data_IF_972052298155
#
_entry.id   IF_972052298155
#
_cell.length_a   1.000
_cell.length_b   1.000
_cell.length_c   1.000
_cell.angle_alpha   90.00
_cell.angle_beta   90.00
_cell.angle_gamma   90.00
#
_symmetry.space_group_name_H-M   'P 1'
#
loop_
_entity.id
_entity.type
_entity.pdbx_description
1 polymer ?
#
# COMPACT_ATOMS: atom_id res chain seq x y z
N UNK A 1 5.62 -33.70 24.42
CA UNK A 1 4.19 -32.61 24.31
C UNK A 1 4.20 -32.63 22.74
N UNK A 2 3.68 -33.12 22.08
CA UNK A 2 3.19 -33.48 20.66
C UNK A 2 2.32 -32.30 20.02
N UNK A 3 2.68 -31.33 19.79
CA UNK A 3 1.48 -30.21 19.24
C UNK A 3 0.78 -30.55 18.02
N UNK A 4 0.05 -30.57 18.30
CA UNK A 4 -1.33 -31.12 17.38
C UNK A 4 -1.59 -29.85 16.54
N UNK A 5 -0.98 -29.77 15.00
CA UNK A 5 -1.17 -29.02 14.05
C UNK A 5 -2.52 -29.08 13.61
N UNK A 6 -3.66 -28.64 13.80
CA UNK A 6 -4.41 -28.78 13.38
C UNK A 6 -4.64 -28.04 11.77
N UNK A 7 -5.21 -29.21 10.64
CA UNK A 7 -4.75 -28.12 9.26
C UNK A 7 -5.84 -27.53 9.09
N UNK A 8 -5.09 -26.10 9.00
CA UNK A 8 -6.15 -24.96 8.84
C UNK A 8 -6.98 -25.55 7.42
N UNK A 9 -8.42 -25.82 7.36
CA UNK A 9 -9.33 -26.26 6.80
C UNK A 9 -9.51 -24.84 5.74
N UNK A 10 -8.59 -25.49 4.09
CA UNK A 10 -8.47 -23.96 3.40
C UNK A 10 -10.35 -23.89 2.93
N UNK A 11 -10.77 -22.28 2.97
CA UNK A 11 -11.99 -21.85 3.03
C UNK A 11 -11.99 -21.71 1.65
N UNK A 12 -12.96 -22.59 1.35
CA UNK A 12 -13.57 -22.17 -0.52
C UNK A 12 -13.67 -20.51 -0.67
N UNK A 13 -13.04 -20.36 -1.65
CA UNK A 13 -13.01 -18.85 -1.66
C UNK A 13 -14.30 -18.39 -1.97
N UNK A 14 -15.80 -19.31 -2.73
CA UNK A 14 -16.77 -18.40 -2.96
C UNK A 14 -17.06 -18.20 -1.51
N UNK A 15 -17.14 -18.68 -0.21
CA UNK A 15 -17.65 -18.64 0.99
C UNK A 15 -16.94 -17.13 1.67
N UNK A 16 -15.52 -16.91 1.24
CA UNK A 16 -14.79 -15.94 1.42
C UNK A 16 -14.97 -14.68 1.30
N UNK A 17 -15.25 -14.95 -0.78
CA UNK A 17 -15.93 -13.97 -1.22
C UNK A 17 -17.43 -13.26 -0.53
N UNK A 18 -18.24 -14.13 -0.45
CA UNK A 18 -20.28 -13.40 0.20
C UNK A 18 -19.28 -12.96 1.36
N UNK A 19 -18.41 -13.31 2.23
CA UNK A 19 -18.04 -12.93 4.04
C UNK A 19 -17.68 -12.18 3.65
N UNK A 20 -16.33 -11.40 3.18
CA UNK A 20 -15.47 -10.34 3.09
C UNK A 20 -16.09 -9.21 1.70
N UNK A 21 -17.26 -9.57 1.53
CA UNK A 21 -17.99 -8.83 0.28
C UNK A 21 -18.42 -7.68 0.65
N UNK A 22 -18.13 -6.39 0.41
CA UNK A 22 -18.80 -4.91 0.66
C UNK A 22 -20.25 -4.83 0.63
N UNK A 23 -20.75 -5.05 1.54
CA UNK A 23 -22.54 -4.74 1.26
C UNK A 23 -22.83 -4.05 -0.18
N UNK A 24 -22.75 -2.91 0.19
CA UNK A 24 -23.21 -1.52 -0.75
C UNK A 24 -22.18 -1.97 -2.54
N UNK A 25 -21.60 -2.76 -2.57
CA UNK A 25 -20.57 -2.71 -3.38
C UNK A 25 -20.84 -4.23 -4.01
N UNK A 26 -21.88 -5.02 -3.57
CA UNK A 26 -22.54 -6.07 -4.01
C UNK A 26 -22.37 -6.67 -5.67
N UNK A 27 -23.44 -5.68 -6.15
CA UNK A 27 -23.75 -6.40 -7.54
C UNK A 27 -22.32 -5.90 -8.75
N UNK A 28 -21.67 -5.04 -7.74
CA UNK A 28 -19.99 -4.73 -8.61
C UNK A 28 -18.78 -5.97 -8.53
N UNK A 29 -19.20 -6.78 -7.47
CA UNK A 29 -17.98 -7.76 -7.26
C UNK A 29 -18.81 -9.20 -8.49
N UNK A 30 -17.40 -9.36 -8.40
CA UNK A 30 -17.02 -10.53 -9.96
C UNK A 30 -18.49 -11.84 -9.18
N UNK A 31 -19.00 -12.48 -10.31
CA UNK A 31 -20.07 -13.31 -10.23
C UNK A 31 -19.54 -15.09 -10.26
N UNK A 32 -18.53 -15.05 -9.06
CA UNK A 32 -17.75 -16.18 -9.37
C UNK A 32 -18.33 -17.65 -9.06
N UNK A 33 -20.01 -17.12 -8.46
CA UNK A 33 -20.91 -18.41 -8.63
C UNK A 33 -21.05 -19.13 -9.77
N UNK A 34 -21.70 -17.90 -10.83
CA UNK A 34 -22.29 -18.13 -11.68
C UNK A 34 -20.89 -18.52 -12.99
N UNK A 35 -19.90 -17.88 -12.82
CA UNK A 35 -18.95 -18.66 -13.48
C UNK A 35 -18.50 -20.28 -12.84
N UNK A 36 -18.54 -20.26 -11.30
CA UNK A 36 -18.13 -21.49 -11.54
C UNK A 36 -19.52 -22.53 -12.18
N UNK A 37 -20.27 -22.36 -12.16
CA UNK A 37 -21.97 -22.90 -12.31
C UNK A 37 -21.33 -23.15 -14.35
N UNK A 38 -20.68 -21.85 -15.03
CA UNK A 38 -20.67 -22.56 -16.43
C UNK A 38 -19.51 -23.23 -17.00
N UNK A 39 -18.32 -23.91 -15.84
CA UNK A 39 -17.48 -24.46 -15.59
C UNK A 39 -17.94 -26.00 -15.11
N UNK A 40 -19.32 -26.28 -15.59
CA UNK A 40 -20.44 -27.40 -15.65
C UNK A 40 -19.54 -28.23 -14.18
N UNK A 41 -18.90 -27.81 -13.01
CA UNK A 41 -18.32 -28.59 -12.01
C UNK A 41 -18.83 -29.65 -11.04
N UNK A 42 -20.29 -29.80 -11.33
CA UNK A 42 -21.27 -30.47 -11.08
C UNK A 42 -21.64 -32.11 -12.16
N UNK A 43 -21.51 -31.71 -13.41
CA UNK A 43 -21.84 -32.30 -14.32
C UNK A 43 -20.55 -33.25 -14.41
N UNK A 44 -18.92 -32.82 -14.20
CA UNK A 44 -18.36 -33.97 -14.35
C UNK A 44 -18.17 -34.87 -13.06
N UNK A 45 -19.08 -34.64 -11.96
CA UNK A 45 -19.20 -35.55 -11.17
C UNK A 45 -20.15 -36.64 -11.02
N UNK A 46 -20.76 -36.62 -12.25
CA UNK A 46 -21.47 -37.40 -12.40
C UNK A 46 -21.25 -38.61 -13.81
N UNK A 47 -20.47 -38.98 -14.08
CA UNK A 47 -20.56 -40.59 -14.93
C UNK A 47 -20.95 -40.25 -16.94
N UNK A 48 -21.09 -38.95 -17.46
CA UNK A 48 -21.27 -38.90 -18.73
C UNK A 48 -19.84 -38.83 -19.26
N UNK A 49 -19.69 -39.39 -19.99
CA UNK A 49 -18.25 -39.16 -20.79
C UNK A 49 -18.29 -38.65 -22.11
N UNK A 50 -19.39 -37.69 -22.10
CA UNK A 50 -20.22 -36.89 -22.96
C UNK A 50 -20.46 -35.32 -23.26
N UNK A 51 -19.95 -34.75 -21.92
CA UNK A 51 -20.14 -33.39 -21.50
C UNK A 51 -18.61 -32.92 -21.72
N UNK A 52 -17.75 -33.57 -22.81
CA UNK A 52 -16.72 -32.96 -23.29
C UNK A 52 -16.51 -31.21 -23.86
N UNK A 53 -15.97 -30.39 -22.83
CA UNK A 53 -15.95 -29.01 -23.12
C UNK A 53 -15.62 -28.81 -24.33
N UNK A 54 -16.59 -27.78 -25.03
CA UNK A 54 -16.27 -27.68 -26.86
C UNK A 54 -16.28 -25.85 -26.52
N UNK A 55 -15.95 -25.22 -27.92
CA UNK A 55 -15.89 -24.31 -28.33
C UNK A 55 -16.68 -23.51 -27.58
N UNK A 56 -17.63 -23.99 -27.94
CA UNK A 56 -19.37 -22.84 -27.89
C UNK A 56 -19.29 -22.28 -25.99
N UNK A 57 -18.65 -23.84 -24.94
CA UNK A 57 -18.48 -23.43 -23.74
C UNK A 57 -17.81 -22.56 -23.58
N UNK A 58 -16.31 -22.96 -24.54
CA UNK A 58 -15.22 -22.43 -23.79
C UNK A 58 -15.14 -20.42 -24.73
N UNK A 59 -16.57 -20.23 -25.29
CA UNK A 59 -16.48 -18.98 -26.17
C UNK A 59 -18.03 -18.43 -25.14
N UNK A 60 -18.77 -19.23 -24.48
CA UNK A 60 -19.73 -18.94 -23.55
C UNK A 60 -18.95 -18.08 -22.23
N UNK A 61 -17.81 -18.82 -21.74
CA UNK A 61 -17.00 -18.60 -20.20
C UNK A 61 -16.59 -17.90 -20.74
N UNK A 62 -15.33 -17.71 -21.78
CA UNK A 62 -14.70 -16.19 -22.08
C UNK A 62 -15.60 -15.19 -21.66
N UNK A 63 -16.96 -15.08 -22.90
CA UNK A 63 -17.74 -13.98 -22.77
C UNK A 63 -18.44 -13.53 -21.43
N UNK A 64 -18.44 -14.55 -20.73
CA UNK A 64 -18.97 -14.20 -19.44
C UNK A 64 -17.95 -13.70 -18.39
N UNK A 65 -16.80 -14.12 -18.31
CA UNK A 65 -15.64 -13.57 -18.03
C UNK A 65 -15.09 -11.95 -18.47
N UNK A 66 -15.68 -11.70 -19.43
CA UNK A 66 -14.94 -10.30 -20.04
C UNK A 66 -16.19 -9.54 -19.70
N UNK A 67 -17.22 -9.63 -19.72
CA UNK A 67 -18.59 -8.90 -19.15
C UNK A 67 -18.51 -9.02 -17.19
N UNK A 68 -17.81 -10.14 -16.75
CA UNK A 68 -17.70 -9.41 -15.39
C UNK A 68 -16.45 -8.73 -15.26
N UNK A 69 -15.04 -8.85 -15.74
CA UNK A 69 -14.23 -8.16 -15.54
C UNK A 69 -14.71 -6.62 -16.27
N UNK A 70 -15.22 -6.30 -17.16
CA UNK A 70 -15.72 -4.77 -17.68
C UNK A 70 -16.50 -4.30 -16.64
N UNK A 71 -17.66 -4.79 -16.16
CA UNK A 71 -18.11 -4.34 -14.61
C UNK A 71 -17.52 -4.25 -13.45
N UNK A 72 -16.62 -5.31 -13.18
CA UNK A 72 -15.30 -4.94 -11.72
C UNK A 72 -14.78 -3.18 -12.26
N UNK A 73 -13.93 -3.91 -13.28
CA UNK A 73 -13.38 -2.32 -13.85
C UNK A 73 -14.17 -1.17 -14.14
N UNK A 74 -15.13 -1.10 -14.49
CA UNK A 74 -15.83 0.15 -14.93
C UNK A 74 -16.51 1.10 -13.76
N UNK A 75 -17.20 0.02 -12.61
CA UNK A 75 -17.11 0.26 -11.20
C UNK A 75 -16.01 0.86 -10.54
N UNK A 76 -14.79 -0.04 -10.70
CA UNK A 76 -13.71 0.43 -9.70
C UNK A 76 -13.03 1.63 -10.26
N UNK A 77 -12.93 2.18 -11.88
CA UNK A 77 -12.13 3.27 -12.31
C UNK A 77 -13.17 4.34 -11.73
N UNK A 78 -14.53 4.27 -11.89
CA UNK A 78 -15.77 5.48 -11.76
C UNK A 78 -15.92 5.86 -10.00
N UNK A 79 -15.50 4.50 -9.41
CA UNK A 79 -14.92 4.99 -7.65
C UNK A 79 -13.48 5.91 -7.54
N UNK A 80 -12.29 5.91 -8.24
CA UNK A 80 -11.20 6.61 -7.82
C UNK A 80 -11.86 7.85 -8.62
N UNK A 81 -12.62 7.74 -9.74
CA UNK A 81 -12.50 9.31 -10.27
C UNK A 81 -13.32 10.04 -9.20
N UNK A 82 -14.33 9.67 -8.19
CA UNK A 82 -14.93 9.90 -7.24
C UNK A 82 -14.13 10.86 -6.22
N UNK A 83 -12.97 9.15 -5.87
CA UNK A 83 -12.11 9.64 -4.74
C UNK A 83 -11.56 10.49 -5.01
N UNK A 84 -10.61 10.87 -6.17
CA UNK A 84 -9.71 11.65 -6.90
C UNK A 84 -10.67 12.94 -6.64
N UNK A 85 -11.78 13.37 -7.10
CA UNK A 85 -12.88 14.62 -7.20
C UNK A 85 -12.70 15.08 -5.81
N UNK A 86 -13.04 14.09 -4.82
CA UNK A 86 -13.82 14.96 -3.96
C UNK A 86 -12.61 15.34 -3.09
N UNK A 87 -11.07 14.40 -2.86
CA UNK A 87 -9.75 14.75 -2.38
C UNK A 87 -9.31 16.11 -2.89
N UNK A 88 -9.09 16.54 -3.93
CA UNK A 88 -8.78 17.65 -4.76
C UNK A 88 -10.07 18.81 -4.63
N UNK A 89 -10.97 18.44 -4.02
CA UNK A 89 -12.27 19.52 -3.64
C UNK A 89 -11.63 19.84 -1.80
N UNK A 90 -11.16 18.74 -1.52
CA UNK A 90 -10.69 19.17 -0.24
C UNK A 90 -9.46 19.74 0.39
N UNK A 91 -8.45 19.73 -0.81
CA UNK A 91 -6.97 20.21 -1.48
C UNK A 91 -7.23 22.06 -1.64
N UNK A 92 -8.05 21.80 -2.52
CA UNK A 92 -8.83 23.37 -2.76
C UNK A 92 -9.69 23.96 -1.58
N UNK A 93 -10.11 23.65 -0.50
CA UNK A 93 -10.71 24.36 0.54
C UNK A 93 -9.88 24.13 1.58
N UNK A 94 -8.56 23.58 1.41
CA UNK A 94 -7.57 23.99 2.38
C UNK A 94 -6.63 25.00 1.98
N UNK A 95 -6.31 25.46 0.64
CA UNK A 95 -5.57 25.90 0.29
C UNK A 95 -5.89 27.53 0.22
N UNK A 96 -7.64 27.71 -0.36
CA UNK A 96 -8.30 28.35 -0.01
C UNK A 96 -8.25 29.24 1.59
N UNK A 97 -7.93 28.04 2.32
CA UNK A 97 -8.25 28.86 3.60
C UNK A 97 -6.91 29.40 4.06
N UNK A 98 -5.47 28.59 3.51
CA UNK A 98 -4.56 28.62 4.19
C UNK A 98 -3.87 30.54 3.08
N UNK A 99 -4.85 30.72 2.09
CA UNK A 99 -4.20 32.05 1.69
C UNK A 99 -5.35 32.86 2.22
N UNK A 100 -6.39 33.03 2.80
CA UNK A 100 -7.23 34.15 3.47
C UNK A 100 -6.39 33.97 5.34
N UNK A 101 -5.66 32.95 5.84
CA UNK A 101 -4.74 32.91 7.05
C UNK A 101 -3.35 34.27 6.97
N UNK A 102 -3.13 33.91 5.59
CA UNK A 102 -1.92 34.41 4.77
C UNK A 102 -2.06 36.23 4.42
N UNK A 103 -3.40 36.58 4.10
CA UNK A 103 -4.03 37.84 4.10
C UNK A 103 -4.78 38.22 5.67
N UNK A 104 -4.00 37.74 7.18
CA UNK A 104 -4.76 37.67 7.99
C UNK A 104 -6.20 37.62 8.27
N UNK A 105 -7.06 36.97 7.28
CA UNK A 105 -8.40 36.99 7.27
C UNK A 105 -8.78 35.86 7.87
N UNK A 106 -10.18 35.38 8.94
CA UNK A 106 -10.43 33.95 9.29
C UNK A 106 -11.28 33.76 8.20
N UNK A 107 -11.61 32.34 7.89
CA UNK A 107 -12.43 32.03 6.79
C UNK A 107 -13.61 31.49 7.94
N UNK A 108 -14.72 32.14 7.61
CA UNK A 108 -15.92 32.13 8.80
C UNK A 108 -16.38 30.40 7.94
N UNK A 109 -16.15 30.37 6.76
CA UNK A 109 -17.26 29.36 6.54
C UNK A 109 -16.21 27.61 6.56
N UNK A 110 -15.12 27.80 7.53
CA UNK A 110 -13.95 26.61 7.67
C UNK A 110 -14.76 25.55 9.05
N UNK A 111 -15.26 25.09 8.68
CA UNK A 111 -15.61 23.83 9.89
C UNK A 111 -14.29 22.79 9.61
N UNK A 112 -13.60 22.98 10.75
CA UNK A 112 -12.60 21.70 10.92
C UNK A 112 -13.34 20.30 11.16
N UNK A 113 -14.29 20.32 12.18
CA UNK A 113 -15.06 19.26 12.05
C UNK A 113 -15.64 18.01 10.93
N UNK A 114 -16.03 19.39 10.44
CA UNK A 114 -16.70 18.61 8.95
C UNK A 114 -16.07 18.39 8.15
N UNK A 115 -14.70 18.81 8.07
CA UNK A 115 -13.28 18.87 7.49
C UNK A 115 -12.83 17.35 7.31
N UNK A 116 -12.36 17.03 8.46
CA UNK A 116 -12.38 15.61 9.51
C UNK A 116 -13.05 14.84 9.05
N UNK A 117 -14.40 14.81 9.49
CA UNK A 117 -15.23 13.80 9.31
C UNK A 117 -15.08 13.41 7.66
N UNK A 118 -14.93 14.17 6.58
CA UNK A 118 -14.93 14.00 5.50
C UNK A 118 -13.44 13.22 4.92
N UNK A 119 -12.46 14.05 6.01
CA UNK A 119 -11.20 12.69 5.48
C UNK A 119 -11.20 11.48 6.20
N UNK A 120 -11.92 11.29 7.10
CA UNK A 120 -12.60 9.83 7.59
C UNK A 120 -13.16 8.69 6.93
N UNK A 121 -14.11 9.97 5.42
CA UNK A 121 -15.10 8.85 4.89
C UNK A 121 -14.23 8.55 3.82
N UNK A 122 -13.28 9.45 3.34
CA UNK A 122 -12.65 9.48 2.26
C UNK A 122 -11.56 7.75 2.42
N UNK A 123 -10.49 7.97 3.60
CA UNK A 123 -10.11 7.35 4.24
C UNK A 123 -10.63 5.78 4.34
N UNK A 124 -11.81 5.45 5.05
CA UNK A 124 -12.79 4.44 4.59
C UNK A 124 -12.89 4.26 3.19
N UNK A 125 -13.08 4.84 2.16
CA UNK A 125 -13.55 4.86 1.17
C UNK A 125 -12.34 4.05 0.22
N UNK A 126 -10.99 4.87 0.77
CA UNK A 126 -9.76 4.47 -0.17
C UNK A 126 -9.50 2.74 0.47
N UNK A 127 -9.75 2.03 1.48
CA UNK A 127 -9.43 1.00 2.18
C UNK A 127 -10.35 0.38 1.43
N UNK A 128 -11.80 0.23 1.28
CA UNK A 128 -12.91 -0.42 1.05
C UNK A 128 -12.92 -0.77 -0.87
N UNK A 129 -12.15 0.40 -1.52
CA UNK A 129 -11.51 0.46 -2.74
C UNK A 129 -10.31 -1.22 -2.87
N UNK A 130 -9.48 -0.61 -1.92
CA UNK A 130 -8.12 -1.53 -2.16
C UNK A 130 -8.69 -3.20 -1.77
N UNK A 131 -9.28 -2.96 -0.74
CA UNK A 131 -10.13 -4.14 -0.44
C UNK A 131 -10.87 -5.28 -1.71
N UNK A 132 -11.85 -3.91 -2.38
CA UNK A 132 -12.85 -4.34 -3.19
C UNK A 132 -11.92 -4.98 -4.74
N UNK A 133 -10.47 -4.11 -4.70
CA UNK A 133 -9.57 -4.34 -5.57
C UNK A 133 -9.12 -5.85 -5.71
N UNK A 134 -8.46 -5.98 -4.54
CA UNK A 134 -7.69 -7.68 -4.11
C UNK A 134 -8.97 -8.51 -4.25
N UNK A 135 -9.83 -8.63 -3.98
CA UNK A 135 -10.52 -9.68 -3.63
C UNK A 135 -11.23 -10.23 -5.11
N UNK A 136 -11.48 -8.98 -5.66
CA UNK A 136 -12.24 -9.45 -7.08
C UNK A 136 -11.03 -9.56 -8.09
N UNK A 137 -9.64 -9.37 -7.74
CA UNK A 137 -9.00 -10.17 -8.70
C UNK A 137 -8.25 -10.99 -8.19
N UNK A 138 -8.21 -11.65 -7.06
CA UNK A 138 -7.96 -12.88 -6.38
C UNK A 138 -9.00 -13.73 -7.10
N UNK A 139 -10.59 -13.44 -7.36
CA UNK A 139 -11.71 -14.09 -8.32
C UNK A 139 -11.13 -14.47 -8.94
N UNK A 140 -10.92 -13.34 -10.14
CA UNK A 140 -10.50 -13.92 -11.41
C UNK A 140 -9.17 -14.58 -11.49
N UNK A 141 -8.05 -14.67 -10.92
CA UNK A 141 -6.76 -15.95 -10.70
C UNK A 141 -7.66 -16.91 -10.30
N UNK A 142 -8.68 -17.09 -9.46
CA UNK A 142 -9.05 -18.40 -8.90
C UNK A 142 -10.06 -19.04 -10.19
N UNK A 143 -10.36 -18.13 -10.75
CA UNK A 143 -11.55 -19.16 -11.72
C UNK A 143 -10.74 -19.41 -13.47
N UNK A 144 -9.99 -18.48 -13.42
CA UNK A 144 -9.07 -18.95 -14.64
C UNK A 144 -7.74 -20.52 -14.43
N UNK A 145 -7.51 -20.12 -13.16
CA UNK A 145 -6.72 -21.28 -12.58
C UNK A 145 -7.45 -22.53 -12.57
N UNK A 146 -8.82 -22.30 -11.70
CA UNK A 146 -9.73 -23.23 -12.10
C UNK A 146 -10.11 -23.84 -13.21
N UNK A 147 -10.85 -23.10 -14.22
CA UNK A 147 -10.78 -23.31 -15.75
C UNK A 147 -9.97 -24.41 -16.66
N UNK A 148 -8.32 -23.64 -16.43
CA UNK A 148 -7.56 -24.25 -17.02
C UNK A 148 -7.13 -25.94 -16.87
N UNK A 149 -7.53 -25.53 -15.26
CA UNK A 149 -7.54 -27.05 -14.42
C UNK A 149 -8.46 -28.29 -15.09
N UNK A 150 -9.63 -28.09 -15.54
CA UNK A 150 -10.47 -29.11 -15.69
C UNK A 150 -11.05 -29.14 -17.11
N UNK A 151 -10.31 -28.00 -17.75
CA UNK A 151 -9.82 -27.75 -19.61
C UNK A 151 -8.50 -28.16 -20.16
N UNK A 152 -7.83 -29.12 -19.60
CA UNK A 152 -6.80 -29.20 -20.33
C UNK A 152 -6.63 -29.17 -21.80
N UNK A 153 -6.00 -27.97 -22.69
CA UNK A 153 -6.54 -27.95 -24.09
C UNK A 153 -6.80 -26.72 -24.35
N UNK A 154 -8.03 -25.86 -23.84
CA UNK A 154 -8.09 -24.37 -23.63
C UNK A 154 -7.53 -23.56 -22.58
N UNK A 155 -7.38 -22.15 -22.82
CA UNK A 155 -6.36 -20.93 -21.52
C UNK A 155 -6.93 -19.80 -22.13
N UNK A 156 -7.66 -20.17 -20.64
CA UNK A 156 -8.03 -18.33 -20.73
C UNK A 156 -6.89 -17.25 -20.11
N UNK A 157 -5.81 -17.53 -19.47
CA UNK A 157 -5.09 -17.23 -18.53
C UNK A 157 -4.48 -16.06 -19.83
N UNK A 158 -4.06 -16.36 -20.87
CA UNK A 158 -3.72 -15.57 -21.77
C UNK A 158 -4.43 -13.97 -22.06
N UNK A 159 -5.25 -14.99 -22.16
CA UNK A 159 -6.87 -13.70 -22.76
C UNK A 159 -7.03 -12.72 -21.36
N UNK A 160 -7.04 -13.46 -19.90
CA UNK A 160 -6.95 -12.12 -18.56
C UNK A 160 -5.67 -11.53 -18.61
N UNK A 161 -4.34 -12.04 -19.16
CA UNK A 161 -3.45 -11.54 -18.74
C UNK A 161 -3.15 -10.42 -19.42
N UNK A 162 -3.68 -10.25 -21.24
CA UNK A 162 -3.44 -9.24 -22.27
C UNK A 162 -4.87 -8.22 -21.29
N UNK A 163 -5.78 -9.21 -20.97
CA UNK A 163 -7.19 -7.46 -20.87
C UNK A 163 -6.61 -7.36 -18.91
N UNK A 164 -5.98 -7.57 -18.09
CA UNK A 164 -5.23 -7.73 -16.86
C UNK A 164 -4.50 -6.15 -17.26
N UNK A 165 -3.67 -6.29 -18.54
CA UNK A 165 -2.29 -5.70 -18.59
C UNK A 165 -3.04 -4.08 -19.27
N UNK A 166 -4.30 -4.40 -19.99
CA UNK A 166 -5.06 -3.41 -20.55
C UNK A 166 -5.60 -2.46 -19.31
N UNK A 167 -6.04 -3.02 -19.21
CA UNK A 167 -6.95 -2.77 -17.51
C UNK A 167 -6.02 -2.97 -16.37
N UNK A 168 -5.37 -2.08 -16.22
CA UNK A 168 -4.32 -2.41 -15.24
C UNK A 168 -5.05 -2.36 -13.65
N UNK A 169 -6.28 -3.49 -12.87
CA UNK A 169 -6.32 -4.08 -12.02
C UNK A 169 -5.41 -4.58 -11.14
N UNK A 170 -3.98 -4.60 -11.64
CA UNK A 170 -2.51 -5.02 -10.82
C UNK A 170 -1.97 -3.87 -10.34
N UNK A 171 -1.83 -2.68 -10.87
CA UNK A 171 -1.26 -1.33 -10.46
C UNK A 171 -1.60 -1.00 -9.08
N UNK A 172 -3.10 -1.26 -9.34
CA UNK A 172 -4.11 -0.11 -8.72
C UNK A 172 -3.60 -0.07 -7.11
N UNK A 173 -3.53 -1.49 -6.61
CA UNK A 173 -2.91 -1.76 -5.62
C UNK A 173 -1.71 -0.51 -5.13
N UNK A 174 -0.99 -0.70 -5.82
CA UNK A 174 0.55 0.37 -5.61
C UNK A 174 -0.05 2.01 -5.86
N UNK A 175 -1.12 1.93 -6.86
CA UNK A 175 -1.79 3.71 -7.25
C UNK A 175 -2.49 3.96 -5.98
N UNK A 176 -3.25 3.25 -4.83
CA UNK A 176 -3.65 3.82 -4.08
C UNK A 176 -2.92 4.74 -3.02
N UNK A 177 -1.65 4.29 -3.01
CA UNK A 177 -0.61 5.11 -2.26
C UNK A 177 -0.09 7.18 -2.33
N UNK A 178 -0.40 6.98 -3.70
CA UNK A 178 -0.61 8.56 -4.05
C UNK A 178 -1.90 9.02 -3.07
N UNK A 179 -3.16 8.31 -2.88
CA UNK A 179 -4.53 9.10 -2.35
C UNK A 179 -4.10 9.02 -1.29
N UNK A 180 -3.93 7.88 -0.45
CA UNK A 180 -3.37 7.93 1.14
C UNK A 180 -2.49 8.88 1.33
N UNK A 181 -1.60 9.21 0.53
CA UNK A 181 -0.83 10.13 0.81
C UNK A 181 -1.44 11.79 0.67
N UNK A 182 -2.01 11.76 -0.61
CA UNK A 182 -2.66 13.17 -0.29
C UNK A 182 -3.81 13.18 0.79
N UNK A 183 -4.38 12.66 1.33
CA UNK A 183 -5.55 11.93 2.42
C UNK A 183 -4.28 12.61 3.84
N UNK A 184 -2.90 12.08 3.60
CA UNK A 184 -2.13 12.46 4.88
C UNK A 184 -1.73 13.62 5.04
N UNK A 185 -1.25 14.44 3.82
CA UNK A 185 -1.32 15.89 3.79
C UNK A 185 -2.25 16.58 4.47
N UNK A 186 -3.42 16.11 4.09
CA UNK A 186 -4.67 17.13 4.72
C UNK A 186 -4.88 16.64 5.66
N UNK A 187 -4.62 15.40 6.71
CA UNK A 187 -4.83 15.71 8.08
C UNK A 187 -3.79 16.24 8.69
N UNK A 188 -2.05 16.25 7.94
CA UNK A 188 -1.39 17.03 8.66
C UNK A 188 -1.55 18.87 8.95
N UNK A 189 -2.59 19.30 7.89
CA UNK A 189 -3.12 20.34 7.89
C UNK A 189 -4.14 20.72 8.77
N UNK A 190 -4.86 19.51 9.20
CA UNK A 190 -5.92 19.90 10.23
C UNK A 190 -5.25 20.04 11.56
N UNK A 191 -4.17 18.82 11.81
CA UNK A 191 -3.51 19.02 13.11
C UNK A 191 -2.98 20.25 13.58
N UNK A 192 -2.20 20.43 12.52
CA UNK A 192 -1.74 22.03 12.52
C UNK A 192 -2.72 23.69 12.85
N UNK A 193 -4.00 23.29 12.43
CA UNK A 193 -4.86 24.16 12.71
C UNK A 193 -5.23 23.50 14.00
N UNK A 194 -5.85 22.68 14.31
CA UNK A 194 -6.54 22.18 15.65
C UNK A 194 -5.51 22.29 16.58
N UNK A 195 -4.36 22.61 16.38
CA UNK A 195 -3.00 22.65 17.30
C UNK A 195 -2.78 24.40 17.38
N UNK A 196 -3.12 24.97 16.53
CA UNK A 196 -2.89 26.72 16.19
C UNK A 196 -3.97 27.11 17.02
N UNK A 197 -5.36 26.51 17.23
CA UNK A 197 -6.29 27.03 18.31
C UNK A 197 -6.28 26.83 19.78
N UNK A 198 -5.48 26.22 19.94
CA UNK A 198 -4.75 25.91 21.60
C UNK A 198 -3.28 26.67 21.80
N UNK A 199 -3.66 28.59 21.41
CA UNK A 199 -2.48 29.40 22.61
C UNK A 199 -0.98 29.29 21.94
N UNK A 200 -0.73 28.27 21.29
CA UNK A 200 1.28 28.43 21.49
C UNK A 200 1.49 28.14 19.99
N UNK A 201 1.72 29.71 19.08
CA UNK A 201 2.37 29.89 18.15
C UNK A 201 3.89 29.23 17.88
N UNK A 202 4.25 28.52 18.92
CA UNK A 202 5.39 27.78 18.30
C UNK A 202 5.88 26.74 17.54
N UNK A 203 4.43 25.86 17.02
CA UNK A 203 4.71 24.52 16.68
C UNK A 203 5.16 25.01 15.12
N UNK A 204 5.33 26.04 14.52
CA UNK A 204 5.49 26.63 12.97
C UNK A 204 7.05 26.25 13.08
N UNK A 205 7.84 26.09 14.45
CA UNK A 205 9.31 26.41 14.91
C UNK A 205 9.38 24.57 15.05
N UNK A 206 8.68 23.89 15.43
CA UNK A 206 8.54 22.58 15.38
C UNK A 206 8.92 21.51 14.50
N UNK A 207 8.15 21.86 13.54
CA UNK A 207 8.08 21.47 11.92
C UNK A 207 10.05 21.88 11.25
N UNK A 208 10.13 23.02 11.41
CA UNK A 208 11.51 23.30 11.17
C UNK A 208 12.24 22.90 11.62
N UNK A 209 12.38 22.66 13.10
CA UNK A 209 13.19 21.98 13.89
C UNK A 209 13.27 20.49 13.71
N UNK A 210 12.53 19.58 13.31
CA UNK A 210 12.20 18.46 13.16
C UNK A 210 13.08 17.80 11.75
N UNK A 211 12.59 18.95 10.73
CA UNK A 211 13.43 19.20 9.19
C UNK A 211 14.87 19.37 9.30
N UNK A 212 15.16 20.41 10.28
CA UNK A 212 16.70 20.52 10.79
C UNK A 212 17.41 19.42 11.44
N UNK A 213 16.89 18.68 12.39
CA UNK A 213 17.19 17.40 12.96
C UNK A 213 17.58 16.54 11.82
N UNK A 214 16.48 15.78 11.41
CA UNK A 214 16.27 14.86 10.22
C UNK A 214 17.85 15.11 9.65
N UNK A 215 18.35 16.00 8.79
CA UNK A 215 19.63 16.68 7.80
C UNK A 215 20.63 15.78 8.89
N UNK A 216 21.00 15.62 9.70
CA UNK A 216 21.49 15.10 10.64
C UNK A 216 21.54 13.34 11.44
N UNK A 217 20.13 12.83 11.42
CA UNK A 217 19.73 11.78 10.99
C UNK A 217 19.28 10.79 10.51
N UNK A 218 20.34 10.45 9.38
CA UNK A 218 20.53 8.78 8.78
C UNK A 218 20.86 8.06 9.37
N UNK A 219 20.36 7.70 10.90
CA UNK A 219 20.27 6.61 11.81
C UNK A 219 19.12 5.94 11.55
N UNK A 220 18.15 5.61 10.84
CA UNK A 220 17.05 4.76 10.57
C UNK A 220 17.37 3.40 10.58
N UNK A 221 17.35 2.65 12.31
CA UNK A 221 17.33 1.87 12.91
C UNK A 221 16.60 0.67 12.39
N UNK A 222 17.09 -1.09 11.67
CA UNK A 222 16.62 -1.51 11.31
C UNK A 222 17.37 -2.68 12.25
N UNK A 223 16.74 -3.27 13.15
CA UNK A 223 16.96 -4.44 14.48
C UNK A 223 17.47 -3.88 15.78
N UNK A 224 17.42 -4.50 16.69
CA UNK A 224 16.63 -4.03 17.82
C UNK A 224 18.08 -3.79 18.94
N UNK A 225 18.32 -2.02 19.28
CA UNK A 225 19.15 -1.91 20.51
C UNK A 225 18.26 -2.28 21.73
N UNK A 226 18.53 -2.85 22.77
CA UNK A 226 18.18 -2.75 23.96
C UNK A 226 18.26 -1.54 24.49
N UNK A 227 17.61 -0.99 25.29
CA UNK A 227 18.10 -0.08 26.34
C UNK A 227 19.43 1.23 26.48
N UNK A 228 19.45 2.16 25.62
CA UNK A 228 20.90 3.10 25.84
C UNK A 228 20.12 4.25 26.96
N UNK A 229 20.65 3.77 28.12
CA UNK A 229 20.50 4.85 28.31
C UNK A 229 21.95 5.73 28.79
N UNK A 230 21.72 7.22 28.00
CA UNK A 230 22.49 8.04 27.57
C UNK A 230 22.56 9.03 29.21
N UNK A 231 23.31 9.03 29.93
CA UNK A 231 23.31 9.81 31.44
C UNK A 231 23.52 11.66 30.96
N UNK A 232 22.10 12.16 30.41
CA UNK A 232 22.22 13.29 30.52
C UNK A 232 20.72 14.22 31.39
N UNK A 233 20.28 14.88 31.30
CA UNK A 233 19.51 15.49 31.86
C UNK A 233 18.05 15.18 31.90
N UNK A 234 18.04 14.73 30.31
CA UNK A 234 16.48 14.78 29.63
C UNK A 234 16.50 13.10 29.21
N UNK A 235 16.24 11.74 29.90
CA UNK A 235 16.37 10.84 29.61
C UNK A 235 14.43 10.91 29.28
N UNK A 236 15.13 10.73 27.64
CA UNK A 236 13.98 9.83 27.19
C UNK A 236 14.06 8.79 27.08
N UNK A 237 13.68 7.83 27.45
CA UNK A 237 13.76 6.53 27.75
C UNK A 237 12.82 6.11 25.86
N UNK A 238 14.00 5.74 25.15
CA UNK A 238 13.73 5.43 23.62
C UNK A 238 13.24 3.28 24.38
N UNK A 239 12.30 3.07 23.19
CA UNK A 239 11.56 1.70 23.09
C UNK A 239 11.45 1.36 21.55
N UNK A 240 12.37 0.00 21.54
CA UNK A 240 11.90 0.10 19.72
C UNK A 240 11.80 -1.31 20.07
N UNK A 241 10.24 -1.69 19.55
CA UNK A 241 9.17 -2.60 19.37
C UNK A 241 9.25 -3.13 17.59
N UNK A 242 9.21 -4.04 17.41
CA UNK A 242 9.21 -4.48 15.99
C UNK A 242 7.88 -5.91 15.92
N UNK A 243 6.99 -5.48 15.16
CA UNK A 243 5.66 -6.45 14.74
C UNK A 243 5.86 -7.37 13.47
N UNK A 244 5.53 -8.17 13.21
CA UNK A 244 5.04 -9.23 12.20
C UNK A 244 3.40 -8.37 11.43
N UNK A 245 3.21 -7.94 10.93
CA UNK A 245 1.88 -7.84 9.91
C UNK A 245 1.85 -8.54 9.13
N UNK A 246 0.62 -8.90 9.37
CA UNK A 246 -0.31 -10.11 7.91
C UNK A 246 -0.23 -8.93 6.94
N UNK A 247 0.04 -9.13 5.19
CA UNK A 247 0.21 -8.50 4.03
C UNK A 247 -1.42 -8.20 4.45
N UNK A 248 -2.86 -9.03 4.21
CA UNK A 248 -4.23 -8.55 4.35
C UNK A 248 -4.31 -7.02 5.62
N UNK A 249 -3.24 -7.11 6.50
CA UNK A 249 -4.03 -6.10 7.29
C UNK A 249 -2.87 -4.34 7.03
N UNK A 250 -2.13 -4.98 6.09
CA UNK A 250 -1.11 -3.24 5.90
C UNK A 250 -1.74 -1.82 5.68
N UNK A 251 -3.07 -2.27 4.78
CA UNK A 251 -3.78 -1.19 4.64
C UNK A 251 -4.76 -0.48 6.26
N UNK A 252 -4.84 -1.28 6.67
CA UNK A 252 -5.63 -1.06 8.00
C UNK A 252 -4.88 -0.20 9.11
N UNK A 253 -3.42 -0.91 9.26
CA UNK A 253 -2.42 -0.46 10.01
C UNK A 253 -2.03 1.14 9.45
N UNK A 254 -1.78 1.17 7.70
CA UNK A 254 -1.83 2.40 7.72
C UNK A 254 -2.65 3.63 7.44
N UNK A 255 -3.56 3.23 7.36
CA UNK A 255 -4.83 4.22 7.99
C UNK A 255 -4.69 4.46 8.96
N UNK A 256 -4.76 3.60 10.07
CA UNK A 256 -4.87 3.87 11.71
C UNK A 256 -3.45 4.43 11.67
N UNK A 257 -2.20 4.94 11.57
CA UNK A 257 -1.64 5.38 11.71
C UNK A 257 -1.62 6.94 11.02
N UNK A 258 -1.74 6.98 10.08
CA UNK A 258 -1.98 8.02 9.39
C UNK A 258 -3.12 9.16 10.01
N UNK A 259 -4.09 8.70 10.96
CA UNK A 259 -4.55 9.99 11.99
C UNK A 259 -4.26 10.05 12.66
N UNK A 260 -3.13 9.64 13.23
CA UNK A 260 -2.07 10.04 14.27
C UNK A 260 -0.89 10.28 13.81
N UNK A 261 0.14 10.32 12.97
CA UNK A 261 1.62 10.84 12.75
C UNK A 261 1.36 10.80 11.05
N UNK A 262 1.85 11.69 10.65
CA UNK A 262 2.20 12.38 9.35
C UNK A 262 3.00 11.26 8.58
N UNK A 263 2.45 10.62 7.32
CA UNK A 263 3.63 10.53 6.36
C UNK A 263 4.83 11.14 6.29
N UNK A 264 6.13 10.47 6.49
CA UNK A 264 7.10 11.38 6.19
C UNK A 264 7.76 10.80 4.71
N UNK A 265 8.01 12.51 4.06
CA UNK A 265 8.46 12.39 2.85
C UNK A 265 9.70 13.14 2.50
N UNK A 266 10.03 12.79 1.47
CA UNK A 266 11.84 12.86 1.33
C UNK A 266 11.44 13.20 -0.12
N UNK A 267 11.84 14.57 -0.71
CA UNK A 267 11.65 15.40 -1.38
C UNK A 267 13.49 15.17 -1.70
N UNK A 268 13.26 14.43 -3.17
CA UNK A 268 14.69 14.38 -3.81
C UNK A 268 15.02 14.88 -4.66
N UNK A 269 14.54 16.58 -4.25
CA UNK A 269 15.07 18.08 -5.03
C UNK A 269 15.98 18.57 -4.02
N UNK A 270 17.66 17.78 -5.12
CA UNK A 270 19.00 18.47 -4.63
C UNK A 270 20.06 17.74 -4.90
N UNK A 271 20.42 17.25 -6.24
CA UNK A 271 21.75 18.01 -6.26
C UNK A 271 21.91 17.81 -8.12
N UNK A 272 22.38 18.84 -8.72
CA UNK A 272 22.39 19.25 -10.01
C UNK A 272 21.86 18.76 -11.14
N UNK A 273 20.73 19.80 -11.49
CA UNK A 273 19.84 19.80 -12.67
C UNK A 273 21.03 20.24 -13.82
N UNK A 274 21.39 19.13 -14.46
CA UNK A 274 22.15 19.49 -15.67
C UNK A 274 20.74 19.60 -16.52
N UNK A 275 20.79 20.75 -17.64
CA UNK A 275 19.36 21.38 -18.12
C UNK A 275 19.24 20.32 -19.76
N UNK A 276 19.67 18.94 -19.48
CA UNK A 276 19.58 18.26 -20.83
C UNK A 276 19.07 16.91 -20.90
N UNK A 277 18.26 16.79 -19.77
CA UNK A 277 17.48 15.08 -20.34
C UNK A 277 16.09 15.50 -20.21
N UNK A 278 15.05 15.49 -21.62
CA UNK A 278 14.23 16.13 -21.39
C UNK A 278 13.72 14.37 -21.32
N UNK A 279 13.48 13.64 -20.38
CA UNK A 279 12.72 11.93 -19.94
C UNK A 279 11.29 12.85 -18.95
N UNK A 280 10.41 12.93 -19.63
CA UNK A 280 8.97 13.08 -19.25
C UNK A 280 8.39 11.73 -18.47
N UNK A 281 8.77 12.07 -17.28
CA UNK A 281 8.33 11.19 -16.03
C UNK A 281 8.83 12.69 -15.07
N UNK A 282 8.16 13.81 -15.18
CA UNK A 282 7.91 14.67 -14.17
C UNK A 282 6.98 14.59 -13.14
N UNK A 283 5.81 13.42 -13.02
CA UNK A 283 4.73 13.27 -11.80
C UNK A 283 4.90 12.15 -11.20
N UNK A 284 6.15 11.45 -11.48
CA UNK A 284 6.38 10.24 -10.30
C UNK A 284 7.31 10.10 -9.29
N UNK A 285 7.87 11.73 -8.40
CA UNK A 285 8.36 11.77 -7.46
C UNK A 285 7.88 10.75 -6.17
N UNK A 286 6.98 10.32 -6.46
CA UNK A 286 6.24 9.60 -5.61
C UNK A 286 6.20 7.77 -4.98
N UNK A 287 7.02 7.68 -6.21
CA UNK A 287 7.33 5.69 -6.66
C UNK A 287 8.28 5.38 -6.10
N UNK A 288 9.55 6.20 -4.90
CA UNK A 288 10.36 5.47 -4.60
C UNK A 288 10.81 5.27 -2.99
N UNK A 289 9.80 4.81 -2.07
CA UNK A 289 10.12 4.88 -0.94
C UNK A 289 10.80 3.49 -0.79
N UNK A 290 11.40 2.59 -1.68
CA UNK A 290 11.87 1.34 -1.36
C UNK A 290 13.12 1.88 -1.11
N UNK A 291 13.90 1.08 -0.35
CA UNK A 291 14.91 1.10 0.64
C UNK A 291 15.66 -0.40 0.56
N UNK A 292 16.73 -0.44 -0.36
CA UNK A 292 17.89 -1.25 -0.15
C UNK A 292 18.96 -1.48 0.21
N UNK A 293 19.02 -2.64 0.85
CA UNK A 293 20.27 -2.82 1.70
C UNK A 293 20.86 -3.74 1.14
N UNK A 294 22.34 -3.61 0.97
CA UNK A 294 23.40 -5.02 0.17
C UNK A 294 23.85 -5.21 1.51
N UNK A 295 23.88 -6.38 2.52
CA UNK A 295 24.82 -6.81 3.44
C UNK A 295 25.75 -7.73 3.32
N UNK A 296 27.01 -6.96 3.22
CA UNK A 296 28.48 -8.08 3.11
C UNK A 296 29.03 -8.68 4.45
N UNK A 297 29.38 -9.60 4.08
CA UNK A 297 30.02 -10.86 5.32
C UNK A 297 31.24 -12.06 4.40
N UNK A 298 31.96 -12.57 5.12
CA UNK A 298 33.44 -13.35 4.73
C UNK A 298 32.40 -14.58 4.47
N UNK A 299 33.48 -15.45 3.59
CA UNK A 299 33.14 -16.63 2.80
C UNK A 299 32.77 -17.38 4.21
N UNK A 300 33.18 -17.68 5.65
CA UNK A 300 32.78 -18.05 6.51
C UNK A 300 31.63 -17.89 7.76
N UNK A 301 30.81 -16.42 7.24
CA UNK A 301 29.99 -16.11 7.48
C UNK A 301 29.80 -15.62 8.95
N UNK A 302 30.81 -14.98 9.19
CA UNK A 302 31.18 -14.52 11.03
C UNK A 302 30.29 -13.48 11.03
N UNK A 303 30.03 -12.63 10.57
CA UNK A 303 29.43 -11.35 11.35
C UNK A 303 27.66 -11.84 11.29
N UNK A 304 27.60 -12.77 10.28
CA UNK A 304 26.09 -13.54 10.38
C UNK A 304 26.10 -14.25 11.80
N UNK A 305 27.09 -15.17 11.98
CA UNK A 305 26.74 -15.95 13.20
C UNK A 305 27.17 -15.80 14.32
N UNK A 306 27.72 -14.28 14.74
CA UNK A 306 28.12 -13.36 15.44
C UNK A 306 26.47 -12.77 15.83
N UNK A 307 26.18 -11.91 14.85
CA UNK A 307 24.90 -11.67 15.44
C UNK A 307 23.81 -12.08 16.04
N UNK A 308 23.51 -13.57 15.10
CA UNK A 308 22.57 -14.57 15.80
C UNK A 308 22.94 -14.88 16.72
N UNK A 309 24.51 -15.46 17.47
CA UNK A 309 24.68 -15.28 18.84
C UNK A 309 24.34 -13.85 20.00
N UNK A 310 24.13 -12.87 19.30
CA UNK A 310 23.76 -11.35 20.10
C UNK A 310 25.00 -11.16 20.67
N UNK A 311 26.46 -11.28 20.32
CA UNK A 311 27.95 -10.99 20.65
C UNK A 311 27.62 -9.75 20.31
N UNK A 312 26.46 -8.42 20.10
CA UNK A 312 26.66 -7.46 19.58
C UNK A 312 27.57 -6.24 19.63
N UNK A 313 28.21 -6.23 21.07
CA UNK A 313 28.99 -5.62 21.46
C UNK A 313 30.39 -5.31 20.94
N UNK A 314 30.62 -6.35 19.89
CA UNK A 314 31.85 -6.46 19.02
C UNK A 314 31.91 -6.81 17.26
N UNK A 315 30.21 -6.91 17.01
CA UNK A 315 30.07 -7.05 15.75
C UNK A 315 29.40 -6.15 14.77
N UNK A 316 30.43 -5.43 13.83
CA UNK A 316 29.98 -4.65 12.92
C UNK A 316 29.05 -4.71 11.95
N UNK A 317 27.78 -4.58 11.55
CA UNK A 317 27.24 -4.92 10.52
C UNK A 317 27.80 -3.78 9.27
N UNK A 318 27.86 -4.20 7.96
CA UNK A 318 28.77 -3.32 7.05
C UNK A 318 27.64 -3.53 5.72
N UNK A 319 26.83 -2.46 5.17
CA UNK A 319 26.21 -2.61 4.60
C UNK A 319 26.11 -1.45 3.70
N UNK A 320 26.20 -1.48 1.87
CA UNK A 320 25.54 -0.51 0.78
C UNK A 320 24.08 -0.63 1.17
N UNK A 321 24.23 1.18 0.94
CA UNK A 321 22.25 1.07 1.10
C UNK A 321 21.85 2.29 0.15
N UNK A 322 21.11 1.85 -0.61
CA UNK A 322 20.38 2.86 -1.95
C UNK A 322 18.70 3.04 -1.49
N UNK A 323 18.33 4.22 -2.56
CA UNK A 323 16.71 4.38 -2.13
C UNK A 323 16.44 4.61 -3.50
N UNK A 324 15.16 3.68 -3.74
CA UNK A 324 14.58 3.65 -4.88
C UNK A 324 15.45 3.23 -5.88
N UNK A 325 14.94 2.62 -7.24
CA UNK A 325 15.58 1.94 -8.47
C UNK A 325 17.15 2.37 -8.56
N UNK A 326 18.23 1.38 -8.66
CA UNK A 326 19.51 1.58 -9.26
C UNK A 326 19.32 2.57 -10.08
N UNK A 327 19.90 3.57 -10.78
CA UNK A 327 19.84 4.21 -11.95
C UNK A 327 21.55 4.64 -11.89
N UNK A 328 21.93 5.35 -13.43
CA UNK A 328 23.47 5.57 -13.51
C UNK A 328 23.36 6.74 -12.58
N UNK A 329 24.54 6.78 -12.20
CA UNK A 329 25.22 7.62 -11.39
C UNK A 329 24.06 7.69 -9.84
N UNK A 330 23.40 6.72 -9.14
CA UNK A 330 22.90 6.40 -7.89
C UNK A 330 23.67 6.58 -6.61
N UNK A 331 23.54 7.62 -5.52
CA UNK A 331 23.89 7.74 -4.42
C UNK A 331 24.00 6.74 -3.69
N UNK A 332 24.95 6.28 -3.42
CA UNK A 332 25.29 5.03 -2.52
C UNK A 332 25.88 5.26 -0.97
N UNK A 333 25.00 4.80 -0.18
CA UNK A 333 25.49 5.32 1.33
C UNK A 333 26.39 3.79 1.76
N UNK A 334 28.03 3.66 2.40
CA UNK A 334 28.48 2.62 2.97
C UNK A 334 27.93 2.79 4.74
N UNK A 335 27.24 2.06 5.20
CA UNK A 335 26.90 2.19 6.43
C UNK A 335 28.06 0.74 6.87
N UNK A 336 28.55 1.67 8.37
CA UNK A 336 29.06 0.24 9.29
C UNK A 336 28.52 1.10 10.43
N UNK A 337 27.94 -0.26 10.88
CA UNK A 337 26.99 0.26 12.79
C UNK A 337 27.44 -1.44 13.38
N UNK A 338 27.90 -0.11 14.56
CA UNK A 338 28.53 -0.66 15.62
C UNK A 338 27.10 -1.40 16.66
N UNK A 339 26.53 -2.17 17.36
CA UNK A 339 25.81 -2.62 18.02
C UNK A 339 25.96 -2.28 19.53
#
# INVERSE_FOLDING_TARGET
>A
MSSSTTPKKSMLFGVKLQNEMYAPWREYYIDYDRLKRLLKENLISQLDSNSTWNERDEATFAEALDKNLEKVYSFQVSKYKELDSEITKLELKSDKYLELLEKNKKDPTFDANAFQQKLEELLSLTNELDHFARLNFTGFVKIVKKHDRLHKGYSVKALLSVRMKDLPLNNISEDTSPYLFRISTLYSFIRDQISSTSSDRSISNSLKRSISKLSESGKLSTTPSTSLSTSGPDESKFKVLKFWVHPDNLMEIKTTILRHLPVLIYNNKGTNMDEDDEDEEEFNGWTSSTINDLYFDNPNFELYNNKLLKQLNKTPSLRIRWNGKLKNNADLIIEKRNF
#
